data_IF_453042040722
#
_entry.id   IF_453042040722
#
_cell.length_a   1.000
_cell.length_b   1.000
_cell.length_c   1.000
_cell.angle_alpha   90.00
_cell.angle_beta   90.00
_cell.angle_gamma   90.00
#
_symmetry.space_group_name_H-M   'P 1'
#
loop_
_entity.id
_entity.type
_entity.pdbx_description
1 polymer ?
#
# COMPACT_ATOMS: atom_id res chain seq x y z
N UNK A 1 21.35 -6.17 -8.01
CA UNK A 1 20.60 -5.17 -8.66
C UNK A 1 20.39 -4.08 -7.59
N UNK A 2 20.21 -2.61 -8.29
CA UNK A 2 20.07 -1.68 -7.59
C UNK A 2 19.07 -1.73 -6.46
N UNK A 3 19.39 -1.44 -5.01
CA UNK A 3 18.87 -1.17 -4.00
C UNK A 3 17.31 -0.66 -4.39
N UNK A 4 16.35 -1.05 -3.18
CA UNK A 4 14.68 -0.61 -3.79
C UNK A 4 14.92 0.32 -2.98
N UNK A 5 14.68 1.72 -3.71
CA UNK A 5 14.48 3.17 -2.71
C UNK A 5 12.93 3.36 -2.17
N UNK A 6 12.05 2.48 -2.44
CA UNK A 6 10.90 3.10 -1.64
C UNK A 6 9.76 2.14 -1.89
N UNK A 7 8.80 1.98 -1.31
CA UNK A 7 7.37 1.59 -1.26
C UNK A 7 7.07 2.14 -2.52
N UNK A 8 6.31 1.79 -3.72
CA UNK A 8 5.43 2.01 -4.67
C UNK A 8 4.36 2.55 -4.14
N UNK A 9 3.49 1.03 -4.02
CA UNK A 9 2.28 1.22 -3.41
C UNK A 9 1.71 0.16 -2.70
N UNK A 10 0.88 0.57 -1.79
CA UNK A 10 0.23 -0.68 -1.08
C UNK A 10 -1.12 -1.45 -1.17
N UNK A 11 -1.87 -2.46 -1.37
CA UNK A 11 -3.08 -2.81 -2.11
C UNK A 11 -4.11 -3.46 -0.95
N UNK A 12 -5.14 -3.11 -0.32
CA UNK A 12 -5.96 -4.06 0.12
C UNK A 12 -7.11 -4.52 -0.53
N UNK A 13 -8.09 -5.42 0.17
CA UNK A 13 -8.95 -5.39 -0.10
C UNK A 13 -10.07 -5.04 1.30
N UNK A 14 -10.54 -4.38 1.05
CA UNK A 14 -11.95 -3.53 2.33
C UNK A 14 -13.31 -3.68 1.66
N UNK A 15 -14.34 -3.56 2.26
CA UNK A 15 -15.68 -4.05 1.73
C UNK A 15 -16.49 -2.74 1.06
N UNK A 16 -17.34 -2.09 1.62
CA UNK A 16 -18.36 -0.86 0.89
C UNK A 16 -17.02 -0.07 0.47
N UNK A 17 -17.29 0.63 -0.94
CA UNK A 17 -16.51 1.51 -1.54
C UNK A 17 -16.54 2.79 -0.71
N UNK A 18 -18.09 2.99 -0.39
CA UNK A 18 -18.16 4.31 0.30
C UNK A 18 -17.87 4.61 1.27
N UNK A 19 -17.35 3.53 2.65
CA UNK A 19 -17.21 4.10 3.69
C UNK A 19 -15.36 3.88 3.58
N UNK A 20 -15.02 2.86 2.97
CA UNK A 20 -13.42 3.25 2.04
C UNK A 20 -13.44 4.28 1.58
N UNK A 21 -13.93 5.28 0.69
CA UNK A 21 -13.73 7.09 0.43
C UNK A 21 -14.43 7.66 1.23
N UNK A 22 -14.98 7.57 2.49
CA UNK A 22 -15.66 8.24 3.61
C UNK A 22 -13.92 8.50 4.30
N UNK A 23 -13.38 7.07 4.89
CA UNK A 23 -12.18 7.03 5.76
C UNK A 23 -11.00 7.67 5.25
N UNK A 24 -10.72 7.48 4.07
CA UNK A 24 -9.84 7.61 3.69
C UNK A 24 -9.31 8.97 3.03
N UNK A 25 -10.32 9.25 2.70
CA UNK A 25 -10.68 11.12 2.23
C UNK A 25 -10.94 12.25 3.55
N UNK A 26 -12.07 11.55 4.26
CA UNK A 26 -12.26 12.71 5.17
C UNK A 26 -12.12 12.51 6.85
N UNK A 27 -11.70 11.21 7.08
CA UNK A 27 -10.85 10.68 7.91
C UNK A 27 -9.29 11.05 7.78
N UNK A 28 -8.72 10.04 6.63
CA UNK A 28 -7.30 10.17 6.75
C UNK A 28 -6.74 12.16 5.92
N UNK A 29 -7.68 12.51 5.16
CA UNK A 29 -7.42 13.14 4.39
C UNK A 29 -6.61 13.12 3.36
N UNK A 30 -6.60 11.42 2.81
CA UNK A 30 -6.12 11.73 1.63
C UNK A 30 -6.47 12.31 0.26
N UNK A 31 -6.09 12.16 -1.01
CA UNK A 31 -6.37 12.57 -2.42
C UNK A 31 -6.49 11.53 -3.01
N UNK A 32 -7.95 11.17 -3.02
CA UNK A 32 -8.66 10.07 -4.46
C UNK A 32 -8.08 10.18 -5.64
N UNK A 33 -6.95 9.85 -5.98
CA UNK A 33 -6.32 9.78 -7.41
C UNK A 33 -6.98 9.20 -8.43
N UNK A 34 -7.56 8.05 -8.19
CA UNK A 34 -8.02 7.29 -9.55
C UNK A 34 -9.30 6.67 -8.97
N UNK A 35 -10.25 6.64 -9.93
CA UNK A 35 -11.22 5.57 -9.75
C UNK A 35 -11.33 4.66 -10.86
N UNK A 36 -11.07 3.67 -11.23
CA UNK A 36 -11.12 2.67 -11.91
C UNK A 36 -11.35 1.37 -11.51
N UNK A 37 -11.97 0.44 -12.46
CA UNK A 37 -11.85 -0.94 -12.04
C UNK A 37 -10.66 -1.67 -12.03
N UNK A 38 -10.69 -2.88 -11.34
CA UNK A 38 -9.61 -4.57 -11.41
C UNK A 38 -9.25 -4.53 -12.74
N UNK A 39 -8.08 -4.73 -13.24
CA UNK A 39 -7.66 -4.76 -14.96
C UNK A 39 -7.91 -6.31 -14.66
N UNK A 40 -7.96 -7.43 -13.62
CA UNK A 40 -8.21 -8.71 -14.06
C UNK A 40 -9.93 -9.14 -13.72
N UNK A 41 -10.59 -8.13 -13.19
CA UNK A 41 -12.21 -8.07 -12.60
C UNK A 41 -12.72 -7.03 -13.02
N UNK A 42 -13.41 -6.58 -14.22
CA UNK A 42 -13.47 -5.24 -14.07
C UNK A 42 -14.64 -4.75 -13.62
N UNK A 43 -16.19 -5.86 -12.75
CA UNK A 43 -16.68 -5.33 -11.87
C UNK A 43 -16.78 -5.34 -10.45
N UNK A 44 -15.26 -4.77 -10.33
CA UNK A 44 -14.69 -4.56 -8.84
C UNK A 44 -14.15 -3.00 -8.94
N UNK A 45 -14.35 -2.75 -8.45
CA UNK A 45 -13.98 -1.16 -8.61
C UNK A 45 -12.33 -1.42 -7.57
N UNK A 46 -10.94 -0.43 -8.31
CA UNK A 46 -9.63 -0.29 -7.79
C UNK A 46 -9.74 1.49 -7.49
N UNK A 47 -9.44 1.78 -6.22
CA UNK A 47 -9.69 3.36 -6.26
C UNK A 47 -8.01 3.42 -5.01
N UNK A 48 -7.54 4.18 -5.76
CA UNK A 48 -6.47 4.60 -5.53
C UNK A 48 -6.45 5.76 -4.91
N UNK A 49 -5.32 6.25 -3.94
CA UNK A 49 -5.54 7.57 -2.56
C UNK A 49 -3.89 7.55 -2.87
N UNK A 50 -3.73 9.07 -2.57
CA UNK A 50 -2.62 9.21 -2.33
C UNK A 50 -2.53 10.83 -1.58
N UNK A 51 -0.98 11.33 -1.05
CA UNK A 51 -0.96 12.30 -0.22
C UNK A 51 -1.22 13.44 -1.49
N UNK A 52 -1.15 15.00 -0.88
CA UNK A 52 -1.94 16.37 -1.45
C UNK A 52 -1.02 15.92 -2.57
N UNK A 53 0.02 16.05 -2.49
CA UNK A 53 1.22 16.42 -4.00
C UNK A 53 1.27 14.95 -4.74
N UNK A 54 0.94 13.96 -4.52
CA UNK A 54 0.80 12.94 -5.73
C UNK A 54 2.34 12.18 -5.59
N UNK A 55 3.33 12.45 -4.96
CA UNK A 55 4.11 11.40 -4.67
C UNK A 55 4.71 10.21 -4.78
N UNK A 56 5.36 10.13 -5.56
CA UNK A 56 6.07 8.60 -5.65
C UNK A 56 5.99 7.55 -3.93
N UNK A 57 5.60 6.94 -3.94
CA UNK A 57 5.64 6.01 -2.44
C UNK A 57 4.85 6.55 -1.39
N UNK A 58 3.54 7.09 -2.41
CA UNK A 58 2.58 7.90 -1.14
C UNK A 58 1.14 6.95 -1.60
N UNK A 59 1.17 6.40 -2.40
CA UNK A 59 0.08 5.55 -3.06
C UNK A 59 -0.66 4.17 -2.06
N UNK A 60 -2.04 4.40 -1.75
CA UNK A 60 -2.41 3.31 -1.29
C UNK A 60 -3.52 2.71 -2.18
N UNK A 61 -3.95 1.55 -2.15
CA UNK A 61 -5.16 1.01 -3.09
C UNK A 61 -5.98 -0.06 -3.01
N UNK A 62 -6.88 0.39 -2.97
CA UNK A 62 -8.26 -0.87 -2.82
C UNK A 62 -8.65 -1.64 -3.75
N UNK A 63 -9.03 -2.52 -3.66
CA UNK A 63 -10.36 -3.46 -4.01
C UNK A 63 -11.41 -3.67 -2.98
N UNK A 64 -12.49 -3.01 -2.82
CA UNK A 64 -13.68 -3.27 -2.54
C UNK A 64 -14.73 -3.97 -3.34
N UNK A 65 -14.71 -5.44 -2.28
CA UNK A 65 -15.30 -6.73 -2.43
C UNK A 65 -16.70 -6.76 -1.88
N UNK A 66 -17.52 -7.22 -3.08
CA UNK A 66 -19.08 -6.79 -2.26
C UNK A 66 -19.52 -7.94 -1.90
N UNK A 67 -18.77 -8.95 -2.07
CA UNK A 67 -18.68 -10.46 -0.87
C UNK A 67 -17.78 -10.10 0.19
N UNK A 68 -18.84 -9.69 0.74
CA UNK A 68 -18.34 -9.71 2.62
C UNK A 68 -17.25 -10.27 3.72
N UNK A 69 -16.81 -11.73 3.15
CA UNK A 69 -16.12 -12.32 3.27
C UNK A 69 -14.81 -11.66 4.17
N UNK A 70 -15.07 -11.84 5.49
CA UNK A 70 -14.19 -11.25 6.67
C UNK A 70 -12.64 -12.35 5.86
N UNK A 71 -11.40 -11.34 6.05
CA UNK A 71 -10.33 -12.26 5.98
C UNK A 71 -9.87 -12.02 7.07
N UNK A 72 -8.48 -12.72 7.44
CA UNK A 72 -7.78 -12.86 8.50
C UNK A 72 -6.42 -13.08 8.41
N UNK A 73 -5.85 -11.81 9.31
CA UNK A 73 -4.63 -11.35 9.37
C UNK A 73 -3.83 -12.26 9.81
N UNK A 74 -2.59 -12.48 9.20
CA UNK A 74 -1.23 -13.71 9.52
C UNK A 74 -0.71 -14.11 8.57
N UNK A 75 -0.11 -14.84 8.77
CA UNK A 75 1.33 -14.85 7.99
C UNK A 75 0.98 -15.28 6.33
N UNK A 76 1.84 -14.43 5.73
CA UNK A 76 1.91 -14.35 4.63
C UNK A 76 1.40 -13.15 3.14
N UNK A 77 0.95 -11.93 4.54
CA UNK A 77 0.89 -10.99 4.49
C UNK A 77 1.40 -9.40 5.10
N UNK A 78 1.62 -8.68 4.16
CA UNK A 78 1.36 -7.32 5.47
C UNK A 78 0.58 -6.71 6.38
N UNK A 79 0.99 -7.05 7.61
CA UNK A 79 -0.04 -7.13 9.12
C UNK A 79 -0.11 -5.08 9.36
N UNK A 80 0.66 -4.30 8.74
CA UNK A 80 -0.11 -3.11 9.29
C UNK A 80 0.79 -2.29 8.08
N UNK A 81 0.30 -1.37 8.01
CA UNK A 81 0.54 -0.30 6.65
C UNK A 81 0.41 0.81 7.98
N UNK A 82 2.06 1.66 7.89
CA UNK A 82 2.47 2.54 8.46
C UNK A 82 2.23 4.00 7.85
N UNK A 83 1.75 5.19 7.95
CA UNK A 83 2.16 6.23 7.35
C UNK A 83 2.32 7.38 7.95
N UNK A 84 3.41 8.30 7.33
CA UNK A 84 4.43 9.54 7.99
C UNK A 84 3.15 10.92 8.05
N UNK A 85 3.45 11.17 9.15
CA UNK A 85 2.89 12.58 9.45
C UNK A 85 3.91 13.31 10.03
N UNK A 86 3.57 15.00 9.92
CA UNK A 86 4.80 15.91 10.16
C UNK A 86 4.95 15.91 11.60
N UNK A 87 6.04 16.26 12.19
CA UNK A 87 6.88 16.92 13.40
C UNK A 87 5.75 17.74 13.84
N UNK A 88 5.90 17.15 15.18
CA UNK A 88 4.75 17.84 16.34
C UNK A 88 2.99 17.75 15.89
N UNK A 89 2.66 16.90 14.87
CA UNK A 89 1.46 16.92 15.00
C UNK A 89 0.75 15.12 15.44
N UNK A 90 1.34 14.99 16.13
CA UNK A 90 0.65 13.43 16.83
C UNK A 90 -0.62 13.99 17.86
N UNK A 91 -0.57 14.98 18.64
CA UNK A 91 -1.51 15.49 19.41
C UNK A 91 -2.96 16.21 18.11
N UNK A 92 -2.46 16.58 17.48
CA UNK A 92 -3.78 17.16 16.27
C UNK A 92 -4.38 15.69 15.84
N UNK A 93 -3.35 14.85 15.48
CA UNK A 93 -4.47 13.55 14.83
C UNK A 93 -4.66 12.41 15.99
N UNK A 94 -4.08 12.53 17.20
CA UNK A 94 -4.90 12.21 18.15
C UNK A 94 -6.38 12.37 18.66
N UNK A 95 -6.43 13.69 18.65
CA UNK A 95 -7.74 14.18 18.73
C UNK A 95 -8.59 14.66 17.08
N UNK A 96 -8.31 14.70 16.26
CA UNK A 96 -8.99 14.45 14.93
C UNK A 96 -9.78 13.17 14.93
N UNK A 97 -8.51 11.87 15.19
CA UNK A 97 -9.11 10.76 14.98
C UNK A 97 -10.34 10.41 16.18
N UNK A 98 -10.22 11.08 17.43
CA UNK A 98 -11.52 10.95 18.55
C UNK A 98 -12.44 11.34 18.17
N UNK A 99 -12.53 12.99 17.54
CA UNK A 99 -13.44 13.72 16.92
C UNK A 99 -14.38 12.70 15.78
N UNK A 100 -14.04 11.69 15.18
CA UNK A 100 -14.00 10.96 14.08
C UNK A 100 -14.37 9.76 14.54
N UNK A 101 -14.60 9.53 15.92
CA UNK A 101 -15.04 8.24 16.45
C UNK A 101 -13.56 6.97 16.54
N UNK A 102 -12.47 7.08 16.09
CA UNK A 102 -11.73 6.14 15.73
C UNK A 102 -10.61 5.99 16.71
N UNK A 103 -11.05 4.23 17.28
CA UNK A 103 -10.09 4.64 18.46
C UNK A 103 -8.51 4.66 18.10
N UNK A 104 -7.88 5.20 19.13
CA UNK A 104 -6.42 5.14 18.71
C UNK A 104 -5.18 4.45 20.20
N UNK A 105 -4.45 3.63 19.78
CA UNK A 105 -3.63 2.95 20.62
C UNK A 105 -2.31 3.70 20.69
N UNK A 106 -1.74 4.58 21.42
CA UNK A 106 0.07 4.65 21.36
C UNK A 106 0.90 3.52 21.48
N UNK A 107 1.81 3.84 20.82
CA UNK A 107 2.91 2.58 20.34
C UNK A 107 4.10 3.51 19.96
N UNK A 108 5.22 2.31 20.19
CA UNK A 108 6.61 2.98 19.67
C UNK A 108 7.27 1.56 19.04
N UNK A 109 5.85 1.08 18.35
CA UNK A 109 6.93 -0.15 16.98
C UNK A 109 7.70 0.64 15.96
N UNK A 110 7.59 1.77 15.33
CA UNK A 110 8.37 2.55 14.93
C UNK A 110 9.34 3.16 15.15
N UNK A 111 9.55 3.21 16.83
CA UNK A 111 10.62 3.91 17.86
C UNK A 111 9.86 5.22 17.76
N UNK A 112 9.53 5.65 17.17
CA UNK A 112 8.79 7.46 17.40
C UNK A 112 7.55 7.00 17.33
N UNK A 113 7.21 8.29 18.29
CA UNK A 113 5.28 8.55 18.46
C UNK A 113 4.30 7.75 17.50
N UNK A 114 3.55 6.72 17.82
CA UNK A 114 2.96 6.08 16.51
C UNK A 114 1.56 6.03 17.26
N UNK A 115 0.52 6.15 16.59
CA UNK A 115 -0.48 6.44 16.48
C UNK A 115 -1.33 4.98 16.15
N UNK A 116 -1.41 4.08 16.66
CA UNK A 116 -2.21 2.43 16.07
C UNK A 116 -3.45 2.94 15.98
N UNK A 117 -4.17 2.24 14.88
CA UNK A 117 -5.80 2.66 14.61
C UNK A 117 -6.01 1.27 13.66
N UNK A 118 -7.47 1.51 13.02
CA UNK A 118 -7.84 0.33 12.01
C UNK A 118 -8.91 1.77 11.62
N UNK A 119 -8.91 0.78 10.22
CA UNK A 119 -9.46 1.39 9.12
C UNK A 119 -11.58 1.17 9.14
N UNK A 120 -12.40 1.31 9.00
CA UNK A 120 -13.23 0.46 8.40
C UNK A 120 -14.07 -0.73 8.17
N UNK A 121 -12.80 -1.14 7.95
CA UNK A 121 -12.37 -2.36 7.85
C UNK A 121 -11.88 -3.76 8.29
N UNK A 122 -11.22 -3.19 9.81
CA UNK A 122 -10.35 -3.52 10.31
C UNK A 122 -8.75 -4.08 9.39
N UNK A 123 -8.59 -3.08 9.18
CA UNK A 123 -7.22 -3.17 8.04
C UNK A 123 -6.16 -1.97 9.73
N UNK A 124 -5.21 -3.34 9.92
CA UNK A 124 -4.21 -1.89 10.81
C UNK A 124 -3.61 -1.33 10.29
N UNK A 125 -3.46 0.05 10.67
CA UNK A 125 -2.75 1.55 10.39
C UNK A 125 -2.37 1.70 11.32
N UNK A 126 -1.10 2.67 11.18
CA UNK A 126 -0.24 3.51 12.07
C UNK A 126 0.10 5.15 11.24
N UNK A 127 -0.43 5.99 12.36
CA UNK A 127 0.30 7.37 12.29
C UNK A 127 1.19 7.59 12.76
N UNK A 128 3.05 7.88 12.37
CA UNK A 128 4.14 8.07 12.82
C UNK A 128 4.71 9.14 12.42
N UNK A 129 5.01 10.19 13.56
CA UNK A 129 5.53 11.12 13.45
C UNK A 129 6.65 11.22 13.17
N UNK A 130 7.61 11.93 11.77
CA UNK A 130 8.63 12.55 11.84
C UNK A 130 9.24 13.25 12.21
N UNK A 131 10.50 13.32 12.07
CA UNK A 131 11.43 14.66 11.55
C UNK A 131 11.08 16.02 10.75
N UNK A 132 9.98 15.77 9.96
CA UNK A 132 9.86 16.51 8.60
C UNK A 132 8.88 17.59 9.18
N UNK A 133 9.23 18.97 8.79
CA UNK A 133 8.19 19.87 9.46
C UNK A 133 7.20 20.38 8.11
N UNK A 134 5.75 20.51 8.15
CA UNK A 134 4.79 20.85 7.43
C UNK A 134 3.82 21.96 7.72
N UNK A 135 3.64 22.86 6.81
CA UNK A 135 2.83 23.88 7.30
C UNK A 135 1.61 23.52 7.62
N UNK A 136 1.03 21.81 7.42
CA UNK A 136 -0.51 21.72 7.55
C UNK A 136 -0.22 19.71 8.21
N UNK A 137 -0.74 19.51 9.11
CA UNK A 137 -0.75 18.20 9.89
C UNK A 137 -0.98 16.67 8.80
N UNK A 138 -0.89 16.91 7.09
CA UNK A 138 -1.36 16.19 6.39
C UNK A 138 0.01 15.24 6.55
N UNK A 139 -0.95 13.72 6.17
CA UNK A 139 -0.12 12.57 5.81
C UNK A 139 0.86 13.09 4.87
N UNK A 140 2.06 12.89 4.73
CA UNK A 140 3.29 13.05 3.92
C UNK A 140 3.33 11.96 3.10
N UNK A 141 3.24 10.64 3.79
CA UNK A 141 3.28 9.50 2.93
C UNK A 141 3.65 7.95 3.71
N UNK A 142 4.13 7.35 3.16
CA UNK A 142 4.42 5.80 4.23
C UNK A 142 5.29 6.28 5.00
N UNK A 143 5.67 5.93 6.33
CA UNK A 143 6.52 5.48 7.08
C UNK A 143 7.19 4.16 6.39
N UNK A 144 5.98 3.54 6.32
CA UNK A 144 6.56 1.97 6.17
C UNK A 144 5.63 0.86 6.61
N UNK A 145 6.10 -0.16 6.92
CA UNK A 145 5.25 -1.60 6.98
C UNK A 145 5.56 -2.39 7.93
N UNK A 146 4.86 -3.51 8.61
CA UNK A 146 4.93 -4.76 9.30
C UNK A 146 4.55 -5.85 8.26
N UNK A 147 5.71 -6.72 8.42
CA UNK A 147 5.39 -7.91 7.37
C UNK A 147 5.01 -9.09 8.14
N UNK A 148 4.20 -9.76 8.16
CA UNK A 148 3.36 -11.06 8.90
C UNK A 148 4.22 -11.76 7.88
N UNK A 149 5.44 -12.61 7.93
CA UNK A 149 6.36 -13.18 7.34
C UNK A 149 5.47 -15.28 7.78
N UNK A 150 6.13 -16.11 7.37
CA UNK A 150 5.59 -17.30 7.39
C UNK A 150 6.61 -18.26 7.95
N UNK A 151 8.01 -17.40 7.32
CA UNK A 151 9.44 -17.88 7.30
C UNK A 151 9.88 -16.51 7.76
N UNK A 152 9.99 -15.66 8.89
CA UNK A 152 10.50 -14.42 9.16
C UNK A 152 12.20 -14.41 8.75
N UNK A 153 13.08 -15.49 9.00
CA UNK A 153 14.69 -15.54 8.33
C UNK A 153 14.67 -15.49 7.12
N UNK A 154 13.43 -16.03 5.94
CA UNK A 154 13.68 -16.03 4.61
C UNK A 154 13.30 -14.81 4.08
N UNK A 155 12.50 -14.38 4.79
CA UNK A 155 11.75 -12.84 4.38
C UNK A 155 13.08 -12.20 4.47
N UNK A 156 13.80 -11.53 5.84
CA UNK A 156 14.90 -10.70 5.93
C UNK A 156 15.98 -11.02 5.20
N UNK A 157 16.45 -12.81 4.37
CA UNK A 157 17.47 -12.54 3.73
C UNK A 157 16.60 -11.84 2.16
N UNK A 158 15.74 -12.27 1.76
CA UNK A 158 15.10 -11.52 0.54
C UNK A 158 14.90 -10.21 0.81
N UNK A 159 14.69 -9.23 1.81
CA UNK A 159 14.97 -7.87 2.04
C UNK A 159 16.23 -7.52 1.61
N UNK A 160 16.97 -8.33 2.27
CA UNK A 160 18.41 -7.79 2.30
C UNK A 160 19.48 -7.87 1.67
N UNK A 161 19.31 -9.27 0.47
CA UNK A 161 20.27 -9.97 -0.54
C UNK A 161 19.61 -9.15 -1.77
N UNK A 162 18.36 -9.56 -2.10
CA UNK A 162 17.31 -9.27 -3.17
C UNK A 162 17.04 -8.01 -3.28
N UNK A 163 16.17 -7.43 -2.24
CA UNK A 163 15.86 -6.08 -2.21
C UNK A 163 16.93 -4.70 -2.07
N UNK A 164 17.74 -5.16 -1.43
CA UNK A 164 18.91 -4.46 -0.58
C UNK A 164 18.57 -3.30 0.12
N UNK A 165 17.79 -3.79 0.95
CA UNK A 165 17.54 -3.04 2.46
C UNK A 165 18.59 -3.17 3.30
N UNK A 166 18.64 -2.28 4.07
CA UNK A 166 19.36 -2.42 5.41
C UNK A 166 18.64 -2.60 6.71
N UNK A 167 19.54 -3.35 7.38
CA UNK A 167 19.14 -3.81 8.57
C UNK A 167 19.63 -3.14 9.36
N UNK A 168 18.85 -2.04 10.28
CA UNK A 168 19.31 -1.25 11.51
C UNK A 168 18.72 -1.13 12.46
N UNK A 169 18.25 -2.15 12.96
CA UNK A 169 18.08 -2.65 13.85
C UNK A 169 17.26 -4.49 14.12
N UNK A 170 17.72 -5.12 15.39
CA UNK A 170 17.15 -6.58 15.43
C UNK A 170 17.01 -6.41 16.88
N UNK A 171 15.81 -6.96 17.27
CA UNK A 171 15.55 -7.07 19.00
C UNK A 171 15.39 -8.24 19.12
N UNK A 172 14.95 -8.82 20.28
CA UNK A 172 14.79 -10.23 20.52
C UNK A 172 12.97 -10.38 19.55
N UNK A 173 12.34 -9.87 19.17
CA UNK A 173 10.89 -9.92 19.52
C UNK A 173 10.74 -9.52 17.52
N UNK A 174 11.60 -8.69 16.70
CA UNK A 174 11.66 -7.84 15.63
C UNK A 174 12.99 -7.58 15.06
N UNK A 175 12.86 -7.66 13.70
CA UNK A 175 14.03 -6.95 12.98
C UNK A 175 13.69 -5.33 11.92
N UNK A 176 13.96 -4.85 11.95
CA UNK A 176 13.89 -3.56 11.16
C UNK A 176 14.89 -2.95 10.36
N UNK A 177 14.46 -2.40 9.07
CA UNK A 177 15.00 -2.15 7.83
C UNK A 177 14.55 -0.87 7.08
N UNK A 178 15.14 -0.44 6.48
CA UNK A 178 15.05 0.86 5.65
C UNK A 178 15.16 0.49 4.32
N UNK A 179 14.64 1.29 4.03
CA UNK A 179 14.81 1.20 2.18
C UNK A 179 15.93 2.09 1.73
N UNK A 180 16.52 2.21 0.50
CA UNK A 180 17.76 3.27 0.92
C UNK A 180 17.32 4.72 0.11
N UNK A 181 16.34 4.83 -0.55
CA UNK A 181 15.46 6.25 -0.61
C UNK A 181 15.71 7.16 0.67
N UNK A 182 15.34 8.92 -0.35
CA UNK A 182 15.42 9.50 0.67
C UNK A 182 14.37 9.27 1.98
N UNK A 183 13.28 8.54 1.77
CA UNK A 183 12.27 8.86 2.93
C UNK A 183 13.03 7.52 3.78
N UNK A 184 13.41 6.50 3.83
CA UNK A 184 13.82 5.65 4.69
C UNK A 184 12.77 5.14 5.38
N UNK A 185 11.50 4.10 3.94
CA UNK A 185 10.99 3.42 4.78
C UNK A 185 11.15 2.34 5.45
N UNK A 186 10.42 2.40 6.85
CA UNK A 186 10.54 0.97 8.00
C UNK A 186 9.81 -0.11 7.88
N UNK A 187 10.51 -0.96 7.25
CA UNK A 187 9.78 -2.38 7.11
C UNK A 187 10.21 -3.33 8.45
N UNK A 188 9.15 -3.54 8.78
CA UNK A 188 9.15 -4.69 10.48
C UNK A 188 9.35 -5.76 9.84
N UNK A 189 9.74 -6.78 10.38
CA UNK A 189 9.27 -8.08 10.62
C UNK A 189 9.61 -8.79 11.68
N UNK A 190 8.40 -9.45 12.37
CA UNK A 190 8.54 -9.81 13.31
C UNK A 190 9.20 -10.98 13.72
N UNK A 191 9.64 -12.10 13.97
CA UNK A 191 10.10 -12.93 14.39
C UNK A 191 9.60 -14.40 14.71
N UNK A 192 8.42 -14.07 15.30
CA UNK A 192 7.53 -15.16 15.58
C UNK A 192 6.63 -15.46 13.84
N UNK A 193 6.43 -16.42 13.60
CA UNK A 193 5.31 -16.58 12.44
C UNK A 193 4.08 -16.60 13.00
N UNK A 194 2.75 -16.16 12.49
CA UNK A 194 1.78 -15.98 12.80
C UNK A 194 0.32 -17.72 12.31
N UNK A 195 -0.58 -18.16 12.74
CA UNK A 195 -1.01 -18.60 11.96
C UNK A 195 -1.52 -18.00 10.28
N UNK A 196 -1.21 -18.75 9.16
CA UNK A 196 -1.96 -18.92 7.83
C UNK A 196 -2.90 -17.16 7.67
N UNK A 197 -2.49 -16.50 7.51
CA UNK A 197 -3.64 -15.46 6.86
C UNK A 197 -4.55 -16.01 5.71
N UNK A 198 -5.53 -15.07 6.03
CA UNK A 198 -6.70 -15.78 5.08
C UNK A 198 -7.12 -14.42 4.30
N UNK A 199 -7.24 -13.78 2.48
CA UNK A 199 -7.49 -13.12 1.72
C UNK A 199 -8.77 -12.67 2.06
N UNK A 200 -9.61 -11.72 2.12
CA UNK A 200 -10.85 -11.04 2.18
C UNK A 200 -10.74 -9.54 2.89
N UNK A 201 -12.27 -9.13 3.25
CA UNK A 201 -12.48 -7.49 3.72
C UNK A 201 -11.50 -7.42 5.12
N UNK A 202 -10.17 -6.88 4.77
CA UNK A 202 -9.65 -5.98 6.35
C UNK A 202 -8.03 -6.98 6.07
N UNK A 203 -7.92 -7.51 5.14
CA UNK A 203 -6.25 -7.89 4.67
C UNK A 203 -5.42 -7.07 3.57
N UNK A 204 -4.13 -7.30 3.40
CA UNK A 204 -3.35 -6.33 2.70
C UNK A 204 -3.14 -7.73 1.16
N UNK A 205 -3.54 -7.30 0.40
CA UNK A 205 -3.35 -8.06 -0.99
C UNK A 205 -1.78 -7.95 -1.39
N UNK A 206 -1.49 -6.83 -1.55
CA UNK A 206 0.17 -6.98 -1.68
C UNK A 206 0.59 -5.70 -1.21
N UNK A 207 2.26 -5.81 -1.49
CA UNK A 207 2.97 -4.53 -1.25
C UNK A 207 4.06 -4.53 -3.10
N UNK A 208 4.06 -3.10 -3.22
CA UNK A 208 4.57 -3.25 -4.21
C UNK A 208 5.99 -2.14 -4.33
N UNK A 209 6.98 -2.52 -4.69
CA UNK A 209 8.26 -1.79 -4.25
C UNK A 209 8.62 -1.32 -5.94
N UNK A 210 8.98 0.22 -6.24
CA UNK A 210 9.69 1.29 -6.72
C UNK A 210 10.89 0.62 -7.67
N UNK A 211 10.41 0.73 -8.95
CA UNK A 211 11.47 0.71 -10.00
C UNK A 211 11.35 1.76 -11.23
N UNK A 212 12.48 2.88 -11.18
CA UNK A 212 12.55 4.03 -12.34
C UNK A 212 11.53 3.92 -13.69
N UNK A 213 12.52 2.72 -14.61
CA UNK A 213 11.51 1.86 -15.58
C UNK A 213 11.42 0.68 -16.32
N UNK A 214 10.74 1.02 -17.15
CA UNK A 214 10.91 -0.65 -17.70
C UNK A 214 11.92 -1.48 -18.07
N UNK A 215 12.82 -1.16 -18.30
CA UNK A 215 14.29 -1.39 -18.61
C UNK A 215 14.53 -1.96 -17.27
N UNK A 216 14.59 -1.44 -16.10
CA UNK A 216 14.73 -1.39 -14.59
C UNK A 216 13.87 -2.75 -14.51
N UNK A 217 12.43 -3.02 -14.36
CA UNK A 217 11.54 -3.72 -14.51
C UNK A 217 12.07 -4.76 -15.04
N UNK A 218 12.53 -4.89 -16.02
CA UNK A 218 12.85 -6.39 -17.01
C UNK A 218 14.12 -6.96 -16.23
N UNK A 219 15.02 -6.46 -16.10
CA UNK A 219 16.28 -6.64 -15.58
C UNK A 219 15.60 -6.95 -13.82
N UNK A 220 15.08 -6.94 -13.30
CA UNK A 220 14.29 -6.79 -12.30
C UNK A 220 13.96 -8.76 -12.14
N UNK A 221 12.58 -8.51 -13.73
CA UNK A 221 11.86 -9.58 -13.82
C UNK A 221 13.22 -11.35 -14.23
N UNK A 222 14.28 -10.70 -14.84
CA UNK A 222 15.20 -11.88 -14.99
C UNK A 222 15.88 -12.22 -13.70
N UNK A 223 16.21 -11.83 -12.89
CA UNK A 223 17.08 -11.52 -11.43
C UNK A 223 15.94 -12.36 -10.43
N UNK A 224 14.79 -11.85 -10.25
CA UNK A 224 14.06 -12.69 -10.21
C UNK A 224 13.52 -14.22 -10.41
N UNK A 225 13.77 -14.38 -11.74
CA UNK A 225 13.61 -15.72 -12.48
C UNK A 225 14.82 -16.68 -11.68
N UNK A 226 16.14 -16.19 -11.88
CA UNK A 226 17.18 -16.52 -12.19
C UNK A 226 17.26 -16.79 -10.04
N UNK A 227 16.67 -16.30 -9.72
CA UNK A 227 17.04 -16.63 -8.39
C UNK A 227 15.65 -17.62 -7.93
N UNK A 228 14.61 -18.08 -8.89
CA UNK A 228 13.35 -19.50 -8.84
C UNK A 228 12.41 -18.27 -7.77
N UNK A 229 12.52 -17.74 -7.99
CA UNK A 229 11.13 -16.63 -7.87
C UNK A 229 9.76 -17.14 -8.63
N UNK A 230 8.62 -17.53 -8.41
CA UNK A 230 7.75 -17.75 -9.95
C UNK A 230 6.68 -16.53 -10.10
N UNK A 231 8.04 -15.57 -10.64
CA UNK A 231 7.57 -14.33 -10.92
C UNK A 231 6.89 -14.22 -12.56
N UNK A 232 5.58 -13.68 -12.30
CA UNK A 232 4.56 -13.11 -13.31
C UNK A 232 5.66 -12.91 -14.62
N UNK A 233 4.79 -12.70 -15.60
CA UNK A 233 4.79 -11.71 -16.96
C UNK A 233 4.39 -10.25 -16.81
N UNK A 234 4.83 -9.87 -17.15
CA UNK A 234 4.87 -7.73 -17.15
C UNK A 234 3.37 -7.89 -17.73
N UNK A 235 2.94 -7.31 -16.75
CA UNK A 235 1.27 -6.59 -16.76
C UNK A 235 1.36 -5.20 -16.81
N UNK A 236 0.45 -4.18 -17.91
CA UNK A 236 -0.11 -3.22 -18.24
C UNK A 236 -1.08 -2.96 -17.43
N UNK A 237 -0.93 -2.18 -16.22
CA UNK A 237 -1.58 -1.13 -15.51
C UNK A 237 -2.48 -0.03 -15.53
N UNK A 238 -1.63 0.34 -16.78
CA UNK A 238 -2.20 1.77 -17.64
C UNK A 238 -1.48 2.67 -16.70
N UNK A 239 -1.23 2.80 -15.56
CA UNK A 239 -0.32 3.70 -14.49
C UNK A 239 1.04 3.63 -14.17
N UNK A 240 1.45 2.58 -14.15
CA UNK A 240 2.73 1.35 -14.36
C UNK A 240 2.77 -0.08 -14.92
N UNK A 241 4.07 -0.04 -14.78
CA UNK A 241 4.13 -1.91 -15.41
C UNK A 241 4.09 -2.60 -14.38
N UNK A 242 4.03 -3.98 -13.99
CA UNK A 242 3.99 -4.42 -12.99
C UNK A 242 4.81 -5.97 -13.26
N UNK A 243 5.12 -6.53 -12.40
CA UNK A 243 5.15 -8.43 -12.09
C UNK A 243 5.31 -8.36 -10.76
N UNK A 244 4.84 -9.66 -10.24
CA UNK A 244 4.53 -9.78 -9.15
C UNK A 244 5.13 -11.38 -8.80
N UNK A 245 5.70 -11.27 -7.72
CA UNK A 245 5.99 -12.55 -7.26
C UNK A 245 6.03 -12.83 -5.54
N UNK A 246 5.73 -14.31 -5.19
CA UNK A 246 5.78 -14.76 -3.70
C UNK A 246 6.98 -14.87 -2.77
N UNK A 247 7.17 -13.94 -2.06
CA UNK A 247 8.59 -14.40 -1.89
C UNK A 247 8.59 -15.34 -0.49
N UNK A 248 9.99 -15.60 0.28
CA UNK A 248 9.43 -16.91 0.78
C UNK A 248 9.42 -16.96 1.78
N UNK A 249 9.06 -16.15 2.91
CA UNK A 249 7.68 -16.11 3.64
C UNK A 249 6.43 -16.12 3.52
N UNK A 250 6.17 -16.08 1.82
CA UNK A 250 4.23 -16.80 1.53
C UNK A 250 3.78 -15.26 1.30
N UNK A 251 4.59 -13.86 1.37
CA UNK A 251 4.00 -12.43 1.29
C UNK A 251 3.59 -12.48 -0.13
N UNK A 252 3.36 -11.79 -0.52
CA UNK A 252 3.09 -11.17 -2.37
C UNK A 252 3.42 -10.11 -2.46
N UNK A 253 4.79 -9.85 -3.43
CA UNK A 253 5.70 -8.45 -3.67
C UNK A 253 5.40 -8.34 -4.89
N UNK A 254 5.62 -7.00 -5.39
CA UNK A 254 5.21 -6.38 -6.18
C UNK A 254 6.27 -5.76 -6.72
N UNK A 255 7.14 -5.26 -8.00
CA UNK A 255 7.78 -4.84 -8.42
C UNK A 255 6.88 -4.00 -9.56
N UNK A 256 7.26 -2.40 -9.21
CA UNK A 256 6.06 -1.30 -10.66
C UNK A 256 7.00 -0.45 -10.38
N UNK A 257 6.91 -0.17 -11.79
CA UNK A 257 7.20 1.26 -12.85
C UNK A 257 7.02 2.65 -12.17
N UNK A 258 7.76 3.44 -11.70
CA UNK A 258 7.15 4.88 -11.71
C UNK A 258 6.26 5.82 -12.78
N UNK A 259 6.37 5.19 -13.77
CA UNK A 259 5.95 5.75 -14.70
C UNK A 259 5.23 4.90 -15.72
N UNK A 260 4.03 5.30 -16.55
CA UNK A 260 3.42 6.57 -16.34
C UNK A 260 3.02 7.60 -15.82
N UNK A 261 2.43 6.92 -14.76
CA UNK A 261 1.85 7.98 -13.61
C UNK A 261 0.31 7.79 -13.73
N UNK A 262 -0.76 8.59 -13.22
CA UNK A 262 -1.88 8.84 -12.77
C UNK A 262 -2.03 10.12 -13.86
N UNK A 263 -1.37 11.03 -13.93
CA UNK A 263 -1.72 11.98 -14.90
C UNK A 263 -1.37 11.52 -16.29
N UNK A 264 -1.25 10.44 -16.91
CA UNK A 264 -1.06 9.92 -18.17
C UNK A 264 -2.79 10.36 -19.07
N UNK A 265 -4.02 9.81 -18.33
CA UNK A 265 -5.14 10.10 -18.57
C UNK A 265 -6.32 11.29 -18.03
N UNK A 266 -6.05 11.46 -16.79
CA UNK A 266 -6.32 12.94 -16.03
C UNK A 266 -5.63 14.01 -15.75
N UNK A 267 -6.24 15.09 -15.95
CA UNK A 267 -5.53 16.34 -15.51
C UNK A 267 -5.05 16.51 -13.90
N UNK A 268 -4.09 16.91 -13.09
CA UNK A 268 -3.79 17.07 -11.84
C UNK A 268 -5.34 17.99 -11.00
N UNK A 269 -6.20 18.46 -11.66
CA UNK A 269 -7.37 19.66 -10.96
C UNK A 269 -8.26 18.48 -11.05
N UNK A 270 -8.80 18.06 -11.64
CA UNK A 270 -10.05 16.60 -11.70
C UNK A 270 -9.48 15.45 -11.59
N UNK A 271 -8.45 15.30 -11.29
CA UNK A 271 -7.85 13.62 -10.78
C UNK A 271 -9.03 13.04 -10.07
N UNK A 272 -9.26 11.79 -10.66
CA UNK A 272 -9.89 11.06 -9.57
C UNK A 272 -11.41 11.22 -9.52
N UNK A 273 -11.69 12.39 -10.24
CA UNK A 273 -13.24 12.77 -9.72
C UNK A 273 -14.26 11.50 -10.80
N UNK A 274 -14.03 10.94 -11.60
CA UNK A 274 -14.45 10.26 -12.70
C UNK A 274 -14.01 8.49 -12.71
N UNK A 275 -14.92 7.85 -13.01
CA UNK A 275 -14.37 6.56 -13.65
C UNK A 275 -13.71 6.81 -15.07
N UNK A 276 -12.09 5.96 -14.76
CA UNK A 276 -11.51 5.88 -15.99
C UNK A 276 -11.37 4.60 -15.99
N UNK A 277 -11.61 4.11 -17.31
CA UNK A 277 -11.45 2.59 -18.10
C UNK A 277 -10.54 2.33 -18.49
N UNK A 278 -9.58 1.50 -18.01
CA UNK A 278 -8.43 0.85 -19.40
C UNK A 278 -8.82 0.93 -21.38
N UNK A 279 -8.39 0.94 -22.03
CA UNK A 279 -9.24 0.56 -23.25
C UNK A 279 -9.62 -0.45 -23.56
N UNK A 280 -9.33 -1.56 -23.02
CA UNK A 280 -9.81 -2.97 -23.25
C UNK A 280 -11.03 -3.04 -22.71
N UNK A 281 -11.30 -2.38 -21.69
CA UNK A 281 -13.05 -2.35 -21.24
C UNK A 281 -13.67 -1.16 -21.45
N UNK A 282 -13.58 -0.07 -22.20
CA UNK A 282 -14.24 1.08 -23.04
C UNK A 282 -15.50 0.70 -23.25
N UNK A 283 -15.11 -0.95 -24.02
CA UNK A 283 -16.68 -0.93 -24.81
C UNK A 283 -17.68 -1.33 -23.99
N UNK A 284 -17.30 -2.16 -22.91
CA UNK A 284 -18.00 -2.37 -21.79
C UNK A 284 -18.42 -1.71 -20.65
N UNK A 285 -17.90 0.21 -21.27
CA UNK A 285 -18.48 1.04 -19.89
C UNK A 285 -19.91 1.06 -19.32
N UNK A 286 -20.97 0.81 -19.89
CA UNK A 286 -21.96 0.92 -19.82
C UNK A 286 -22.67 -0.25 -18.68
N UNK A 287 -22.29 -1.32 -19.23
CA UNK A 287 -22.20 -2.54 -18.31
C UNK A 287 -21.35 -2.55 -17.28
N UNK A 288 -20.41 -2.53 -16.82
CA UNK A 288 -19.56 -1.75 -15.71
C UNK A 288 -20.16 -1.45 -15.01
N UNK A 289 -20.55 0.07 -15.32
CA UNK A 289 -21.26 0.89 -14.43
C UNK A 289 -22.61 0.76 -13.96
N UNK A 290 -23.62 -0.40 -14.98
CA UNK A 290 -24.32 -0.70 -14.00
C UNK A 290 -24.14 -1.36 -13.04
N UNK A 291 -22.96 -2.23 -12.76
CA UNK A 291 -22.54 -3.44 -12.23
C UNK A 291 -21.95 -2.77 -10.58
N UNK A 292 -21.26 -1.51 -11.01
CA UNK A 292 -20.43 -0.88 -10.16
C UNK A 292 -21.32 -0.03 -8.69
N UNK A 293 -21.56 -0.43 -7.36
CA UNK A 293 -22.11 0.86 -6.31
C UNK A 293 -21.74 1.94 -6.90
N UNK A 294 -22.84 2.25 -6.52
CA UNK A 294 -22.60 4.17 -6.64
C UNK A 294 -21.67 4.67 -5.48
N UNK A 295 -20.79 5.51 -6.08
CA UNK A 295 -19.87 5.68 -4.84
C UNK A 295 -20.31 7.96 -5.56
N UNK A 296 -20.27 8.02 -4.03
CA UNK A 296 -20.12 9.82 -4.28
C UNK A 296 -18.72 10.11 -3.51
N UNK A 297 -18.67 11.36 -4.16
CA UNK A 297 -17.34 11.76 -3.82
C UNK A 297 -17.23 13.05 -3.41
N UNK A 298 -18.72 14.04 -2.98
CA UNK A 298 -19.02 14.98 -2.62
C UNK A 298 -18.43 14.84 -1.14
#
# INVERSE_FOLDING_TARGET
MQPIEHIHHISAIVGDPQANVAFYRQVLGLRLVKQTVNFDDPYTYHLYYSNQHIENGTIITFFPWANAHAGRVGSGQVGRIAFRIPKDSSDYWREHLRRSGIAVQESTLFKQKTLALADTHDLALALVESEETADTPDILGFHGAVLLSAQPAATMQTLTHDLGLQLVEETETSSHFLTTGQQHHEIVVPHQALPAGRWGVGTVHHIAWSVPTDTAQKEWQTYLHDQQYGVTEIKDRHYFHAIYFQEHGSIVFEIATQTPGFLVDEPLETLGETLTLPPQFEAQRADILAHLPQLKID
#
